data_IF_978527613186
#
_entry.id   IF_978527613186
#
_cell.length_a   1.000
_cell.length_b   1.000
_cell.length_c   1.000
_cell.angle_alpha   90.00
_cell.angle_beta   90.00
_cell.angle_gamma   90.00
#
_symmetry.space_group_name_H-M   'P 1'
#
loop_
_entity.id
_entity.type
_entity.pdbx_description
1 polymer ?
#
# COMPACT_ATOMS: atom_id res chain seq x y z
N UNK A 1 28.98 7.33 8.06
CA UNK A 1 28.11 7.14 6.95
C UNK A 1 26.45 6.53 7.01
N UNK A 2 26.00 7.64 6.98
CA UNK A 2 24.63 7.36 7.01
C UNK A 2 23.87 6.09 5.96
N UNK A 3 23.53 4.82 7.13
CA UNK A 3 23.10 3.89 5.38
C UNK A 3 22.19 4.43 4.46
N UNK A 4 21.73 3.97 3.35
CA UNK A 4 20.76 4.37 2.40
C UNK A 4 19.50 4.36 2.86
N UNK A 5 19.28 3.24 3.80
CA UNK A 5 17.95 3.35 4.23
C UNK A 5 17.37 3.90 5.76
N UNK A 6 18.57 4.32 6.27
CA UNK A 6 18.09 5.84 7.60
C UNK A 6 18.28 4.44 8.54
N UNK A 7 18.09 5.01 9.63
CA UNK A 7 18.05 4.51 11.05
C UNK A 7 16.56 3.54 11.20
N UNK A 8 16.90 2.65 12.22
CA UNK A 8 15.70 1.87 12.32
C UNK A 8 14.97 2.55 13.97
N UNK A 9 13.55 2.74 13.42
CA UNK A 9 12.59 3.44 14.33
C UNK A 9 11.47 2.22 14.40
N UNK A 10 10.17 2.97 15.06
CA UNK A 10 8.99 2.10 15.18
C UNK A 10 8.10 1.49 14.25
N UNK A 11 8.69 1.77 13.33
CA UNK A 11 8.10 1.59 11.65
C UNK A 11 8.98 1.44 11.13
N UNK A 12 10.17 0.90 11.48
CA UNK A 12 11.27 0.23 10.39
C UNK A 12 12.35 -0.26 11.08
N UNK A 13 12.79 -1.46 10.50
CA UNK A 13 13.53 -2.10 10.87
C UNK A 13 14.25 -3.11 9.83
N UNK A 14 15.31 -3.66 10.33
CA UNK A 14 16.97 -3.95 9.57
C UNK A 14 17.07 -5.45 9.83
N UNK A 15 17.08 -6.65 8.40
CA UNK A 15 18.00 -7.89 9.14
C UNK A 15 18.46 -8.54 8.01
N UNK A 16 19.92 -8.36 8.24
CA UNK A 16 20.87 -9.37 7.36
C UNK A 16 20.65 -10.69 6.29
N UNK A 17 19.54 -11.07 6.76
CA UNK A 17 19.29 -12.60 6.42
C UNK A 17 17.55 -13.36 7.18
N UNK A 18 17.15 -13.59 6.37
CA UNK A 18 16.32 -14.24 7.11
C UNK A 18 16.00 -15.98 7.36
N UNK A 19 17.40 -16.67 6.74
CA UNK A 19 17.79 -17.87 6.90
C UNK A 19 18.93 -18.23 8.65
N UNK A 20 19.81 -17.26 8.46
CA UNK A 20 21.10 -17.06 9.05
C UNK A 20 20.87 -16.12 10.63
N UNK A 21 21.03 -17.01 11.36
CA UNK A 21 21.40 -16.25 12.77
C UNK A 21 22.74 -16.02 12.70
N UNK A 22 22.70 -14.84 13.32
CA UNK A 22 24.88 -13.74 13.30
C UNK A 22 25.52 -14.75 14.04
N UNK A 23 24.96 -16.12 14.89
CA UNK A 23 26.13 -16.94 15.60
C UNK A 23 25.07 -18.19 15.81
N UNK A 24 26.52 -19.37 15.96
CA UNK A 24 24.98 -20.75 15.74
C UNK A 24 23.64 -21.26 16.40
N UNK A 25 22.96 -20.11 16.77
CA UNK A 25 21.08 -20.08 16.80
C UNK A 25 20.93 -21.03 16.01
N UNK A 26 20.19 -21.81 16.21
CA UNK A 26 19.30 -22.21 14.66
C UNK A 26 18.58 -21.38 14.10
N UNK A 27 18.52 -21.98 12.65
CA UNK A 27 17.81 -21.06 11.73
C UNK A 27 16.61 -20.74 11.99
N UNK A 28 15.64 -21.62 12.40
CA UNK A 28 13.88 -21.26 13.20
C UNK A 28 14.25 -20.56 14.10
N UNK A 29 15.26 -19.95 14.73
CA UNK A 29 15.21 -18.57 15.63
C UNK A 29 15.13 -17.27 14.59
N UNK A 30 16.16 -17.36 13.53
CA UNK A 30 16.00 -15.97 12.86
C UNK A 30 14.66 -15.73 12.25
N UNK A 31 14.08 -16.48 11.23
CA UNK A 31 13.53 -16.51 10.98
C UNK A 31 12.08 -16.33 12.04
N UNK A 32 11.93 -16.90 13.04
CA UNK A 32 10.86 -16.86 14.34
C UNK A 32 10.90 -15.18 14.73
N UNK A 33 12.00 -14.70 14.76
CA UNK A 33 12.36 -13.15 15.70
C UNK A 33 11.73 -11.78 14.00
N UNK A 34 12.20 -12.67 13.22
CA UNK A 34 11.01 -12.04 11.49
C UNK A 34 9.29 -11.85 11.84
N UNK A 35 9.00 -12.73 12.06
CA UNK A 35 7.54 -13.38 12.65
C UNK A 35 7.06 -12.33 13.68
N UNK A 36 7.93 -12.62 14.71
CA UNK A 36 7.70 -11.58 15.96
C UNK A 36 7.45 -9.91 15.47
N UNK A 37 8.76 -9.53 14.98
CA UNK A 37 8.55 -7.90 14.20
C UNK A 37 7.71 -7.89 13.35
N UNK A 38 6.69 -8.80 12.57
CA UNK A 38 6.11 -8.63 11.68
C UNK A 38 4.41 -8.59 12.42
N UNK A 39 4.33 -8.96 13.37
CA UNK A 39 3.30 -9.79 14.40
C UNK A 39 3.18 -8.13 15.28
N UNK A 40 4.19 -7.63 15.49
CA UNK A 40 4.10 -6.33 16.25
C UNK A 40 3.94 -5.10 15.57
N UNK A 41 4.15 -5.16 14.38
CA UNK A 41 3.84 -4.43 13.64
C UNK A 41 2.67 -4.37 12.92
N UNK A 42 2.18 -5.49 12.81
CA UNK A 42 0.56 -5.46 12.38
C UNK A 42 -0.36 -5.49 13.97
N UNK A 43 0.24 -5.56 15.15
CA UNK A 43 -0.15 -4.85 15.88
C UNK A 43 -0.35 -3.28 16.08
N UNK A 44 0.30 -2.91 16.03
CA UNK A 44 0.62 -1.51 15.94
C UNK A 44 0.17 -0.53 14.49
N UNK A 45 1.22 0.19 14.05
CA UNK A 45 0.96 1.07 13.21
C UNK A 45 1.33 0.33 11.59
N UNK A 46 1.76 -0.86 11.75
CA UNK A 46 2.39 -1.83 10.38
C UNK A 46 3.81 -1.01 10.67
N UNK A 47 4.53 -1.37 9.84
CA UNK A 47 5.85 -0.96 9.05
C UNK A 47 6.63 -1.33 7.62
N UNK A 48 7.77 -1.65 7.76
CA UNK A 48 8.95 -1.99 6.88
C UNK A 48 10.14 -2.79 7.75
N UNK A 49 10.09 -4.38 7.55
CA UNK A 49 11.25 -4.83 7.61
C UNK A 49 11.82 -5.08 5.91
N UNK A 50 13.51 -4.51 6.38
CA UNK A 50 14.19 -4.58 5.06
C UNK A 50 15.11 -6.07 5.67
N UNK A 51 15.30 -6.81 4.60
CA UNK A 51 15.92 -7.76 4.58
C UNK A 51 17.18 -7.79 3.43
N UNK A 52 18.62 -8.25 4.21
CA UNK A 52 19.76 -7.69 3.56
C UNK A 52 20.22 -6.44 3.67
N UNK A 53 20.02 -6.09 4.95
CA UNK A 53 20.63 -4.97 5.59
C UNK A 53 21.20 -5.11 7.22
N UNK A 54 22.41 -4.22 6.92
CA UNK A 54 22.56 -4.28 8.60
C UNK A 54 22.02 -3.26 9.41
N UNK A 55 22.27 -2.93 10.61
CA UNK A 55 21.90 -2.74 11.72
C UNK A 55 22.11 -0.96 11.78
N UNK A 56 22.98 -0.91 10.38
CA UNK A 56 23.40 1.01 10.22
C UNK A 56 22.21 1.15 8.78
N UNK A 57 21.78 0.76 8.40
CA UNK A 57 20.61 0.71 7.04
C UNK A 57 22.02 0.79 5.83
N UNK A 58 22.66 -0.16 5.90
CA UNK A 58 23.82 -0.28 4.93
C UNK A 58 23.17 -1.70 4.25
N UNK A 59 23.12 -1.51 2.76
CA UNK A 59 22.68 -2.82 2.21
C UNK A 59 24.11 -3.92 2.38
N UNK A 60 24.15 -4.71 2.59
CA UNK A 60 24.83 -5.83 2.44
C UNK A 60 24.24 -6.73 1.70
N UNK A 61 23.01 -7.09 0.98
CA UNK A 61 22.41 -7.96 0.10
C UNK A 61 22.12 -9.53 1.12
N UNK A 62 21.58 -10.63 -0.18
CA UNK A 62 21.01 -11.69 0.27
C UNK A 62 21.76 -12.93 -0.66
N UNK A 63 22.80 -12.78 -0.85
CA UNK A 63 23.65 -13.94 -1.21
C UNK A 63 23.77 -15.29 -0.68
N UNK A 64 24.11 -15.18 1.12
CA UNK A 64 23.90 -16.27 1.74
C UNK A 64 22.61 -17.07 1.66
N UNK A 65 21.87 -16.26 1.65
CA UNK A 65 20.30 -16.58 2.06
C UNK A 65 20.08 -17.07 0.84
N UNK A 66 20.18 -16.42 -0.56
CA UNK A 66 20.37 -17.36 -1.95
C UNK A 66 20.36 -18.86 -1.64
N UNK A 67 22.29 -18.94 -1.52
CA UNK A 67 22.95 -19.65 -1.31
C UNK A 67 21.96 -21.50 -0.58
N UNK A 68 21.86 -20.71 0.81
CA UNK A 68 20.72 -21.30 1.51
C UNK A 68 19.57 -21.67 0.69
N UNK A 69 18.72 -20.74 0.08
CA UNK A 69 17.84 -21.34 -0.74
C UNK A 69 18.00 -22.53 -1.38
N UNK A 70 19.09 -22.42 -2.26
CA UNK A 70 19.40 -23.50 -3.30
C UNK A 70 19.49 -24.59 -2.62
N UNK A 71 20.43 -24.53 -1.65
CA UNK A 71 21.44 -25.69 -0.82
C UNK A 71 20.26 -26.53 0.44
N UNK A 72 19.37 -26.04 1.08
CA UNK A 72 18.32 -26.53 1.88
C UNK A 72 17.21 -26.98 1.12
N UNK A 73 16.29 -26.17 0.26
CA UNK A 73 15.45 -26.20 -0.10
C UNK A 73 15.31 -26.61 -1.84
N UNK A 74 16.13 -26.98 -2.50
CA UNK A 74 16.47 -27.05 -3.71
C UNK A 74 15.92 -25.94 -4.93
N UNK A 75 15.52 -25.00 -4.61
CA UNK A 75 14.71 -23.15 -5.20
C UNK A 75 16.36 -22.53 -6.13
N UNK A 76 15.66 -22.08 -7.01
CA UNK A 76 16.55 -21.18 -7.82
C UNK A 76 17.11 -20.13 -6.85
N UNK A 77 18.71 -19.43 -6.80
CA UNK A 77 18.92 -18.68 -5.60
C UNK A 77 18.68 -17.22 -6.42
N UNK A 78 16.62 -17.03 -6.74
CA UNK A 78 16.67 -15.86 -6.56
C UNK A 78 15.53 -15.16 -5.88
N UNK A 79 15.49 -13.71 -5.83
CA UNK A 79 14.85 -13.21 -5.23
C UNK A 79 13.50 -13.62 -5.18
N UNK A 80 12.83 -13.67 -6.34
CA UNK A 80 11.31 -14.24 -6.80
C UNK A 80 11.43 -15.98 -6.15
N UNK A 81 12.42 -16.68 -5.96
CA UNK A 81 12.01 -17.72 -4.89
C UNK A 81 12.09 -17.58 -3.75
N UNK A 82 13.22 -16.71 -3.22
CA UNK A 82 13.51 -16.24 -1.99
C UNK A 82 12.03 -15.77 -0.93
N UNK A 83 11.37 -14.93 -2.04
CA UNK A 83 9.93 -14.45 -1.61
C UNK A 83 9.15 -15.35 -1.49
N UNK A 84 9.18 -16.19 -2.47
CA UNK A 84 8.05 -17.58 -2.28
C UNK A 84 8.43 -18.29 -1.11
N UNK A 85 9.50 -18.41 -0.82
CA UNK A 85 9.75 -19.34 0.50
C UNK A 85 9.30 -18.28 1.49
N UNK A 86 9.21 -16.86 1.73
CA UNK A 86 9.13 -16.29 2.79
C UNK A 86 7.52 -16.21 2.68
N UNK A 87 7.04 -16.26 1.88
CA UNK A 87 5.23 -16.27 1.91
C UNK A 87 4.72 -17.45 2.28
N UNK A 88 5.36 -18.37 1.65
CA UNK A 88 4.60 -19.95 2.76
C UNK A 88 5.03 -20.02 3.65
N UNK A 89 6.42 -20.12 4.55
CA UNK A 89 6.46 -19.63 5.90
C UNK A 89 6.01 -18.84 6.55
N UNK A 90 5.27 -17.82 5.69
CA UNK A 90 4.31 -16.38 6.47
C UNK A 90 3.01 -17.14 6.67
N UNK A 91 2.65 -17.70 5.69
CA UNK A 91 0.94 -18.13 5.48
C UNK A 91 1.31 -19.66 6.60
N UNK A 92 2.42 -20.57 7.06
CA UNK A 92 2.37 -20.62 8.21
C UNK A 92 2.13 -20.36 9.34
N UNK A 93 3.04 -19.79 9.75
CA UNK A 93 3.03 -18.81 10.67
C UNK A 93 1.82 -17.37 11.24
N UNK A 94 0.65 -17.21 10.41
CA UNK A 94 0.12 -16.58 10.80
C UNK A 94 -1.49 -16.65 9.93
N UNK A 95 -1.06 -18.15 8.78
CA UNK A 95 -2.17 -18.22 8.35
C UNK A 95 -2.62 -17.20 7.34
N UNK A 96 -3.74 -17.26 6.15
CA UNK A 96 -4.32 -16.60 4.82
C UNK A 96 -4.63 -15.60 5.41
N UNK A 97 -5.28 -15.02 6.84
CA UNK A 97 -6.05 -14.13 7.05
C UNK A 97 -5.46 -12.92 7.20
N UNK A 98 -4.10 -13.63 8.05
CA UNK A 98 -3.61 -12.08 8.39
C UNK A 98 -2.35 -11.72 7.50
N UNK A 99 -1.67 -12.91 6.78
CA UNK A 99 -0.50 -12.67 5.93
C UNK A 99 -0.96 -12.05 4.24
N UNK A 100 -2.46 -12.00 4.22
CA UNK A 100 -2.55 -10.77 3.02
C UNK A 100 -2.65 -9.51 3.67
N UNK A 101 -1.83 -9.21 4.69
CA UNK A 101 -1.63 -7.81 5.46
C UNK A 101 -0.24 -7.82 4.95
N UNK A 102 1.00 -8.31 4.47
CA UNK A 102 1.86 -8.25 4.27
C UNK A 102 2.63 -8.67 2.62
N UNK A 103 3.32 -7.33 2.27
CA UNK A 103 3.63 -7.57 1.13
C UNK A 103 4.92 -7.24 1.02
N UNK A 104 5.59 -8.16 0.14
CA UNK A 104 6.89 -8.38 0.02
C UNK A 104 7.37 -7.66 -1.60
N UNK A 105 8.73 -7.12 -1.34
CA UNK A 105 8.99 -6.56 -2.90
C UNK A 105 10.39 -6.50 -2.80
N UNK A 106 10.83 -6.81 -4.08
CA UNK A 106 12.14 -6.78 -4.24
C UNK A 106 12.97 -5.49 -4.89
N UNK A 107 14.30 -5.42 -3.85
CA UNK A 107 15.20 -4.20 -3.90
C UNK A 107 16.50 -5.01 -4.87
N UNK A 108 16.11 -4.91 -6.26
CA UNK A 108 17.14 -5.87 -6.94
C UNK A 108 18.62 -5.01 -7.19
N UNK A 109 18.64 -3.56 -7.00
CA UNK A 109 19.66 -2.75 -6.82
C UNK A 109 20.78 -3.35 -5.87
N UNK A 110 20.37 -3.97 -4.90
CA UNK A 110 20.94 -3.21 -3.75
C UNK A 110 21.22 -5.19 -3.06
N UNK A 111 20.14 -6.28 -4.34
CA UNK A 111 19.99 -7.54 -3.54
C UNK A 111 19.29 -7.48 -2.31
N UNK A 112 18.03 -7.26 -2.02
CA UNK A 112 17.52 -6.72 -0.74
C UNK A 112 16.00 -6.88 -0.99
N UNK A 113 15.72 -7.52 -0.18
CA UNK A 113 13.90 -7.40 0.02
C UNK A 113 13.06 -6.79 0.71
N UNK A 114 11.95 -6.03 0.75
CA UNK A 114 11.32 -5.04 2.24
C UNK A 114 9.95 -6.14 2.00
N UNK A 115 9.63 -6.10 3.12
CA UNK A 115 7.99 -6.85 3.41
C UNK A 115 8.03 -5.57 4.28
N UNK A 116 6.74 -5.01 3.43
CA UNK A 116 6.11 -4.16 4.00
C UNK A 116 4.69 -4.60 4.76
N UNK A 117 4.21 -4.13 6.00
CA UNK A 117 3.51 -4.46 6.94
C UNK A 117 2.19 -3.53 7.11
N UNK A 118 1.10 -4.04 6.63
CA UNK A 118 -0.12 -2.69 6.98
C UNK A 118 -1.27 -3.43 8.65
N UNK A 119 -1.08 -2.60 9.10
CA UNK A 119 -1.71 -2.77 10.59
C UNK A 119 -2.91 -3.59 10.42
N UNK A 120 -3.74 -4.67 11.14
CA UNK A 120 -4.49 -5.63 11.47
C UNK A 120 -5.48 -4.78 11.54
N UNK A 121 -6.90 -4.43 10.76
CA UNK A 121 -7.69 -3.61 11.37
C UNK A 121 -8.75 -4.22 12.81
N UNK A 122 -8.69 -5.34 12.45
CA UNK A 122 -10.12 -6.13 13.53
C UNK A 122 -9.85 -6.75 14.56
N UNK A 123 -8.83 -6.98 14.67
CA UNK A 123 -8.60 -7.63 16.56
C UNK A 123 -7.31 -7.89 16.31
N UNK A 124 -6.21 -8.03 17.74
CA UNK A 124 -4.97 -8.53 17.97
C UNK A 124 -4.76 -9.97 17.04
N UNK A 125 -3.31 -9.66 16.34
CA UNK A 125 -2.64 -10.85 15.35
C UNK A 125 -1.80 -11.98 16.49
N UNK A 126 -2.18 -12.57 16.42
CA UNK A 126 -1.17 -13.90 16.78
C UNK A 126 -0.75 -14.98 16.40
N UNK A 127 1.27 -15.50 16.34
CA UNK A 127 1.10 -16.00 15.58
C UNK A 127 0.60 -17.77 15.98
N UNK A 128 1.17 -18.60 14.77
CA UNK A 128 0.51 -20.29 15.18
C UNK A 128 0.63 -20.60 16.66
N UNK A 129 2.00 -20.12 17.49
CA UNK A 129 1.68 -20.54 19.19
C UNK A 129 1.38 -19.79 20.03
N UNK A 130 0.26 -19.76 19.31
CA UNK A 130 -0.64 -18.44 20.37
C UNK A 130 0.31 -16.99 20.88
N UNK A 131 1.90 -16.75 20.82
CA UNK A 131 2.54 -15.63 21.21
C UNK A 131 1.69 -14.30 20.41
N UNK A 132 1.47 -13.28 21.00
CA UNK A 132 1.47 -11.88 20.03
C UNK A 132 2.54 -11.03 20.67
N UNK A 133 2.41 -9.93 20.03
CA UNK A 133 4.20 -9.11 20.04
C UNK A 133 3.22 -7.63 19.81
N UNK A 134 4.42 -6.58 20.65
CA UNK A 134 3.53 -5.12 19.98
C UNK A 134 5.12 -4.51 20.08
N UNK A 135 5.17 -3.61 19.28
CA UNK A 135 6.33 -2.77 18.83
C UNK A 135 6.48 -1.82 20.03
N UNK A 136 7.42 -1.43 20.67
CA UNK A 136 7.94 -0.66 21.67
C UNK A 136 9.50 -0.36 21.06
N UNK A 137 9.03 1.08 20.60
CA UNK A 137 10.45 1.82 20.00
C UNK A 137 10.99 0.79 18.96
N UNK A 138 12.40 0.58 18.98
CA UNK A 138 13.05 -0.15 17.51
C UNK A 138 12.51 -1.69 18.58
N UNK A 139 12.16 -2.34 19.42
CA UNK A 139 11.79 -3.40 19.17
C UNK A 139 10.40 -4.33 19.84
N UNK A 140 10.33 -5.64 19.17
CA UNK A 140 9.00 -6.11 19.26
C UNK A 140 9.23 -6.91 21.25
N UNK A 141 8.56 -6.23 21.46
CA UNK A 141 7.62 -6.93 23.21
C UNK A 141 6.72 -8.16 22.92
N UNK A 142 6.90 -9.29 23.57
CA UNK A 142 6.03 -9.99 23.93
C UNK A 142 4.43 -9.33 24.60
N UNK A 143 3.09 -9.27 25.05
CA UNK A 143 2.29 -9.21 25.45
C UNK A 143 1.88 -10.10 26.16
N UNK A 144 1.71 -10.34 27.16
CA UNK A 144 1.23 -11.36 27.86
C UNK A 144 0.42 -10.55 29.30
N UNK A 145 0.13 -9.16 28.92
CA UNK A 145 -1.24 -8.79 30.14
C UNK A 145 -1.94 -8.54 29.08
N UNK A 146 -3.63 -9.15 30.00
CA UNK A 146 -4.62 -9.03 29.40
C UNK A 146 -5.04 -7.92 29.01
N UNK A 147 -4.56 -6.64 30.08
CA UNK A 147 -4.92 -4.89 29.44
C UNK A 147 -4.41 -4.48 28.39
N UNK A 148 -3.29 -4.90 28.03
CA UNK A 148 -2.64 -4.60 26.74
C UNK A 148 -3.41 -5.20 25.41
N UNK A 149 -3.42 -6.37 25.58
CA UNK A 149 -4.83 -7.16 24.52
C UNK A 149 -5.97 -6.40 24.42
N UNK A 150 -6.57 -5.85 25.92
CA UNK A 150 -7.93 -4.89 25.61
C UNK A 150 -8.04 -3.85 25.19
N UNK A 151 -6.64 -2.98 25.27
CA UNK A 151 -6.38 -1.71 24.72
C UNK A 151 -6.41 -1.95 23.05
N UNK A 152 -5.89 -3.20 22.90
CA UNK A 152 -5.48 -3.11 21.33
C UNK A 152 -7.15 -3.52 20.91
N UNK A 153 -7.93 -4.15 21.39
CA UNK A 153 -9.05 -4.57 20.64
C UNK A 153 -10.14 -3.30 20.45
N UNK A 154 -9.85 -2.56 21.99
CA UNK A 154 -10.76 -1.19 21.94
C UNK A 154 -10.50 -0.39 20.99
N UNK A 155 -9.05 -0.03 20.90
CA UNK A 155 -8.98 0.99 20.02
C UNK A 155 -9.63 0.51 18.31
N UNK A 156 -9.01 -0.42 17.51
CA UNK A 156 -10.06 -0.96 16.56
C UNK A 156 -11.25 -0.79 16.78
N UNK A 157 -11.79 -1.44 17.61
CA UNK A 157 -13.37 -1.36 17.83
C UNK A 157 -13.72 0.13 17.23
N UNK A 158 -12.84 0.90 18.48
CA UNK A 158 -13.19 2.54 18.16
C UNK A 158 -13.36 2.90 16.38
N UNK A 159 -12.05 2.54 16.15
CA UNK A 159 -11.80 2.89 14.88
C UNK A 159 -12.80 2.52 13.71
N UNK A 160 -12.91 1.02 13.67
CA UNK A 160 -13.88 0.58 12.77
C UNK A 160 -15.47 1.03 13.27
N UNK A 161 -16.23 1.29 15.04
CA UNK A 161 -17.06 1.80 14.70
C UNK A 161 -17.12 3.93 14.34
N UNK A 162 -15.91 4.54 14.27
CA UNK A 162 -16.05 5.61 13.51
C UNK A 162 -16.60 5.82 12.05
N UNK A 163 -15.82 4.88 11.45
CA UNK A 163 -15.97 4.59 10.16
C UNK A 163 -16.97 4.30 9.73
N UNK A 164 -17.33 3.12 10.64
CA UNK A 164 -19.22 2.91 10.70
C UNK A 164 -19.92 4.12 10.79
N UNK A 165 -20.13 4.79 11.22
CA UNK A 165 -20.61 6.22 11.84
C UNK A 165 -20.56 7.26 10.88
N UNK A 166 -19.31 7.12 10.05
CA UNK A 166 -19.55 7.93 9.25
C UNK A 166 -19.92 7.47 7.84
N UNK A 167 -20.18 6.46 7.52
CA UNK A 167 -21.12 5.76 6.46
C UNK A 167 -22.37 5.75 6.67
N UNK A 168 -23.23 5.59 8.07
CA UNK A 168 -24.40 5.87 8.33
C UNK A 168 -25.13 7.14 8.06
N UNK A 169 -24.25 8.35 8.75
CA UNK A 169 -24.13 9.68 8.24
C UNK A 169 -24.31 10.06 7.08
N UNK A 170 -23.67 9.70 6.15
CA UNK A 170 -23.48 9.60 4.68
C UNK A 170 -24.82 9.01 3.52
N UNK A 171 -25.11 7.50 4.56
CA UNK A 171 -26.63 6.90 3.72
C UNK A 171 -27.49 8.09 4.11
N UNK A 172 -27.42 8.41 5.41
CA UNK A 172 -29.05 9.09 5.96
C UNK A 172 -28.86 10.39 4.83
N UNK A 173 -27.98 11.37 5.08
CA UNK A 173 -27.45 12.51 4.29
C UNK A 173 -28.29 12.48 2.83
N UNK A 174 -27.51 11.36 1.56
CA UNK A 174 -27.82 10.64 0.93
C UNK A 174 -29.47 10.94 0.61
N UNK A 175 -30.36 9.96 1.13
CA UNK A 175 -31.55 9.81 1.66
C UNK A 175 -32.59 11.20 1.61
N UNK A 176 -31.76 12.14 3.03
CA UNK A 176 -32.43 13.29 3.22
C UNK A 176 -31.98 14.15 2.07
N UNK A 177 -31.19 14.15 1.22
CA UNK A 177 -30.84 14.95 -0.10
C UNK A 177 -30.07 15.92 0.89
N UNK A 178 -29.37 16.19 1.69
CA UNK A 178 -28.91 16.93 2.84
C UNK A 178 -27.43 17.30 2.35
N UNK A 179 -26.78 18.25 2.54
CA UNK A 179 -25.35 18.50 2.16
C UNK A 179 -24.65 17.94 3.42
N UNK A 180 -23.03 17.48 3.42
CA UNK A 180 -22.36 17.02 4.32
C UNK A 180 -21.09 18.10 4.36
N UNK A 181 -20.76 18.19 5.18
CA UNK A 181 -18.70 18.69 5.97
C UNK A 181 -18.14 17.65 6.42
N UNK A 182 -17.19 17.81 5.57
CA UNK A 182 -15.63 16.58 5.28
C UNK A 182 -14.76 17.85 6.43
N UNK A 183 -14.67 17.00 7.88
CA UNK A 183 -13.67 17.86 8.59
C UNK A 183 -12.28 17.11 8.76
N UNK A 184 -11.29 17.90 8.91
CA UNK A 184 -10.17 17.38 8.29
C UNK A 184 -9.90 16.20 7.46
N UNK A 185 -10.22 16.74 6.44
CA UNK A 185 -10.27 15.80 5.03
C UNK A 185 -8.56 15.64 4.40
N UNK A 186 -7.81 14.82 4.73
CA UNK A 186 -6.65 14.25 4.48
C UNK A 186 -6.29 14.40 2.79
N UNK A 187 -6.17 15.24 1.72
CA UNK A 187 -6.30 14.93 0.22
C UNK A 187 -4.33 14.38 -0.31
N UNK A 188 -4.57 13.25 -0.88
CA UNK A 188 -3.48 13.11 -1.04
C UNK A 188 -2.82 14.05 -2.44
N UNK A 189 -3.58 13.85 -3.00
CA UNK A 189 -3.12 14.26 -4.42
C UNK A 189 -2.84 16.13 -4.31
N UNK A 190 -3.02 16.78 -3.06
CA UNK A 190 -3.00 18.18 -3.38
C UNK A 190 -1.89 18.06 -1.62
N UNK A 191 -1.51 16.99 -0.93
CA UNK A 191 -0.86 17.02 -0.06
C UNK A 191 -1.77 18.15 1.49
N UNK A 192 -2.97 18.13 1.35
CA UNK A 192 -3.34 19.16 1.65
C UNK A 192 -4.42 18.77 3.11
N UNK A 193 -4.39 19.62 4.37
CA UNK A 193 -6.01 18.96 5.24
C UNK A 193 -6.73 20.34 5.23
N UNK A 194 -7.97 19.44 4.81
CA UNK A 194 -9.22 20.64 4.74
C UNK A 194 -10.49 20.17 5.21
N UNK A 195 -11.13 21.05 5.11
CA UNK A 195 -13.03 21.07 5.63
C UNK A 195 -13.51 21.14 4.06
N UNK A 196 -14.68 20.66 4.13
CA UNK A 196 -15.18 20.50 2.44
C UNK A 196 -16.66 20.41 2.60
N UNK A 197 -17.27 21.10 2.31
CA UNK A 197 -18.66 21.32 2.00
C UNK A 197 -19.11 20.21 0.52
N UNK A 198 -20.09 19.39 0.48
CA UNK A 198 -20.19 18.52 -0.52
C UNK A 198 -21.48 17.84 -0.31
N UNK A 199 -22.12 17.70 -1.52
CA UNK A 199 -23.08 16.81 -1.91
C UNK A 199 -22.74 15.43 -2.17
N UNK A 200 -23.39 14.42 -1.25
CA UNK A 200 -22.75 12.93 -1.05
C UNK A 200 -24.02 12.79 -2.14
N UNK A 201 -23.83 11.72 -3.39
CA UNK A 201 -24.82 11.47 -3.76
C UNK A 201 -24.42 9.59 -3.96
N UNK A 202 -23.94 9.08 -3.78
CA UNK A 202 -23.64 7.62 -3.68
C UNK A 202 -22.12 7.03 -3.31
N UNK A 203 -22.26 5.85 -2.56
CA UNK A 203 -21.03 5.16 -1.82
C UNK A 203 -20.96 3.95 -2.35
N UNK A 204 -19.44 3.57 -2.78
CA UNK A 204 -18.84 2.46 -3.08
C UNK A 204 -18.16 1.47 -2.41
N UNK A 205 -19.01 0.51 -2.20
CA UNK A 205 -17.97 -0.70 -1.06
C UNK A 205 -18.04 -0.34 0.25
N UNK A 206 -18.54 1.06 0.90
CA UNK A 206 -18.69 1.27 2.26
C UNK A 206 -17.17 2.02 2.27
N UNK A 207 -16.30 2.51 1.11
CA UNK A 207 -15.14 2.87 1.21
C UNK A 207 -15.02 4.06 0.49
N UNK A 208 -15.80 4.51 -0.69
CA UNK A 208 -15.43 5.66 -1.04
C UNK A 208 -16.99 6.16 -1.33
N UNK A 209 -17.17 7.61 -1.60
CA UNK A 209 -18.79 8.51 -1.98
C UNK A 209 -18.28 9.36 -3.19
N UNK A 210 -19.38 9.33 -3.45
CA UNK A 210 -19.23 10.42 -5.03
C UNK A 210 -20.03 11.51 -4.02
N UNK A 211 -19.39 12.51 -4.45
CA UNK A 211 -19.71 14.17 -4.11
C UNK A 211 -19.83 14.96 -5.05
N UNK A 212 -20.60 16.12 -5.33
CA UNK A 212 -20.61 17.14 -5.72
C UNK A 212 -20.11 17.88 -5.07
N UNK A 213 -18.61 19.36 -5.08
CA UNK A 213 -18.08 19.99 -4.35
C UNK A 213 -18.43 21.26 -5.48
N UNK A 214 -19.20 22.27 -4.50
CA UNK A 214 -19.44 23.24 -5.18
C UNK A 214 -18.53 24.20 -5.33
N UNK A 215 -17.54 24.50 -4.52
CA UNK A 215 -16.73 25.35 -4.34
C UNK A 215 -15.56 25.18 -5.70
N UNK A 216 -15.89 23.61 -6.13
CA UNK A 216 -14.61 23.13 -7.42
C UNK A 216 -15.83 23.01 -8.82
N UNK A 217 -16.68 23.42 -8.69
CA UNK A 217 -17.87 22.92 -9.68
C UNK A 217 -17.64 21.20 -10.35
N UNK A 218 -17.27 20.41 -9.29
CA UNK A 218 -16.92 19.08 -9.54
C UNK A 218 -17.22 18.15 -8.78
N UNK A 219 -17.70 17.15 -9.66
CA UNK A 219 -17.80 15.58 -9.05
C UNK A 219 -16.72 14.88 -8.53
N UNK A 220 -16.34 14.82 -7.40
CA UNK A 220 -15.66 14.18 -6.72
C UNK A 220 -15.39 12.56 -5.82
N UNK A 221 -14.38 12.00 -6.17
CA UNK A 221 -14.77 10.96 -5.31
C UNK A 221 -13.62 10.79 -3.93
N UNK A 222 -14.80 10.69 -2.50
CA UNK A 222 -13.53 10.65 -1.43
C UNK A 222 -13.44 9.61 -0.84
N UNK A 223 -12.43 9.16 -0.39
CA UNK A 223 -12.44 7.68 0.80
C UNK A 223 -12.70 8.18 2.22
N UNK A 224 -13.78 7.67 2.39
CA UNK A 224 -14.36 7.72 3.54
C UNK A 224 -13.45 7.79 4.64
N UNK A 225 -12.63 7.32 5.11
CA UNK A 225 -11.65 7.16 5.87
C UNK A 225 -10.98 8.36 6.50
N UNK A 226 -10.48 8.89 5.16
CA UNK A 226 -9.61 10.20 5.29
C UNK A 226 -10.32 11.55 5.86
N UNK A 227 -11.39 11.21 6.06
CA UNK A 227 -12.08 12.35 7.11
C UNK A 227 -11.48 12.30 8.60
N UNK A 228 -11.39 13.11 8.89
CA UNK A 228 -11.52 13.07 10.37
C UNK A 228 -12.86 12.71 11.34
N UNK A 229 -13.75 13.65 10.62
CA UNK A 229 -14.90 13.49 11.29
C UNK A 229 -15.97 13.72 9.82
N UNK A 230 -17.28 13.25 10.05
CA UNK A 230 -18.47 13.49 8.74
C UNK A 230 -19.78 14.35 9.53
N UNK A 231 -19.74 15.19 9.00
CA UNK A 231 -21.40 15.98 9.61
C UNK A 231 -22.31 16.05 8.82
N UNK A 232 -23.25 15.84 9.02
CA UNK A 232 -25.02 16.46 7.81
C UNK A 232 -24.97 17.86 8.28
N UNK A 233 -25.62 18.46 7.45
CA UNK A 233 -25.96 20.08 7.64
C UNK A 233 -27.57 19.86 7.43
N UNK A 234 -27.88 21.37 7.60
CA UNK A 234 -29.47 21.38 7.40
C UNK A 234 -29.45 22.04 6.02
N UNK A 235 -28.43 21.69 5.09
CA UNK A 235 -28.66 22.67 3.77
C UNK A 235 -29.17 21.81 2.96
N UNK A 236 -29.82 21.87 1.93
CA UNK A 236 -30.16 20.83 0.94
C UNK A 236 -29.60 21.04 -0.19
N UNK A 237 -29.61 19.76 -0.92
CA UNK A 237 -28.78 19.71 -2.19
C UNK A 237 -29.19 20.67 -3.00
N UNK A 238 -27.96 21.76 -3.88
CA UNK A 238 -28.69 21.97 -4.39
C UNK A 238 -28.28 22.45 -5.97
N UNK A 239 -27.44 21.09 -6.18
CA UNK A 239 -26.88 20.60 -7.53
C UNK A 239 -27.08 19.34 -7.69
N UNK A 240 -28.21 18.93 -7.76
CA UNK A 240 -28.70 17.13 -8.30
C UNK A 240 -28.59 17.16 -9.34
N UNK A 241 -28.60 18.24 -10.66
CA UNK A 241 -28.12 17.81 -11.96
C UNK A 241 -27.31 17.57 -12.01
N UNK A 242 -25.89 18.02 -11.47
CA UNK A 242 -24.50 17.74 -11.44
C UNK A 242 -24.27 16.41 -10.94
N UNK A 243 -25.00 15.75 -10.53
CA UNK A 243 -24.84 14.83 -9.24
C UNK A 243 -24.44 13.60 -10.86
N UNK A 244 -23.52 13.06 -11.15
CA UNK A 244 -23.31 12.16 -12.38
C UNK A 244 -21.79 11.41 -11.62
N UNK A 245 -22.55 9.88 -11.75
CA UNK A 245 -20.97 8.71 -11.28
C UNK A 245 -19.93 8.90 -12.39
N UNK A 246 -18.41 9.51 -11.56
CA UNK A 246 -17.75 8.78 -12.15
C UNK A 246 -17.02 8.30 -12.73
N UNK A 247 -16.12 7.39 -13.80
CA UNK A 247 -15.72 6.27 -13.92
C UNK A 247 -14.64 5.97 -13.39
N UNK A 248 -13.74 5.19 -12.88
CA UNK A 248 -12.86 5.39 -12.06
C UNK A 248 -12.21 4.32 -12.97
N UNK A 249 -11.04 4.78 -13.53
CA UNK A 249 -9.74 3.97 -14.72
C UNK A 249 -8.97 3.46 -13.91
N UNK A 250 -8.36 2.22 -14.43
CA UNK A 250 -7.37 1.10 -13.87
C UNK A 250 -6.19 1.48 -13.20
N UNK A 251 -6.27 2.74 -12.49
CA UNK A 251 -4.79 3.32 -11.97
C UNK A 251 -5.69 3.48 -11.14
N UNK A 252 -6.78 3.46 -10.42
CA UNK A 252 -7.79 3.90 -9.99
C UNK A 252 -8.33 6.24 -9.60
N UNK A 253 -8.11 6.33 -10.63
CA UNK A 253 -8.16 7.79 -10.69
C UNK A 253 -9.68 8.15 -11.33
N UNK A 254 -10.01 9.10 -11.30
CA UNK A 254 -11.34 9.65 -11.96
C UNK A 254 -11.44 10.64 -12.35
N UNK A 255 -11.88 11.12 -13.81
CA UNK A 255 -11.98 12.09 -14.17
C UNK A 255 -13.27 11.81 -15.67
N UNK A 256 -13.32 13.20 -16.58
CA UNK A 256 -14.48 13.33 -17.33
C UNK A 256 -13.67 12.66 -18.51
N UNK A 257 -12.20 13.47 -18.80
CA UNK A 257 -11.73 13.05 -20.45
C UNK A 257 -10.43 12.08 -19.84
N UNK A 258 -11.11 11.07 -21.17
CA UNK A 258 -9.86 10.20 -20.88
C UNK A 258 -8.80 10.58 -21.60
N UNK A 259 -7.84 9.60 -21.56
CA UNK A 259 -5.95 9.62 -22.07
C UNK A 259 -6.02 8.00 -22.17
N UNK A 260 -5.96 7.75 -23.75
CA UNK A 260 -5.20 6.55 -23.83
C UNK A 260 -4.38 6.50 -23.66
N UNK A 261 -4.06 5.39 -23.13
CA UNK A 261 -2.49 4.16 -22.59
C UNK A 261 -1.75 3.31 -23.84
N UNK A 262 -0.74 3.22 -24.24
CA UNK A 262 -0.32 1.94 -24.77
C UNK A 262 1.17 2.24 -24.31
N UNK A 263 1.04 1.19 -23.41
CA UNK A 263 2.54 0.85 -22.78
C UNK A 263 3.30 -0.44 -23.33
N UNK A 264 4.57 -0.40 -24.23
CA UNK A 264 5.22 -1.86 -23.85
C UNK A 264 5.64 -1.78 -22.99
N UNK A 265 5.32 -3.20 -22.18
CA UNK A 265 6.08 -3.51 -20.71
C UNK A 265 7.57 -4.78 -20.95
N UNK A 266 8.55 -4.82 -20.81
CA UNK A 266 9.27 -5.87 -19.68
C UNK A 266 8.93 -6.87 -19.02
N UNK A 267 8.91 -7.82 -18.33
CA UNK A 267 8.58 -9.18 -17.14
C UNK A 267 8.37 -8.19 -15.84
N UNK A 268 9.51 -7.18 -15.82
CA UNK A 268 9.92 -6.53 -14.13
C UNK A 268 8.32 -5.39 -14.36
N UNK A 269 8.64 -4.66 -15.13
CA UNK A 269 7.14 -3.34 -15.24
C UNK A 269 5.87 -4.11 -15.70
N UNK A 270 5.56 -5.70 -15.97
CA UNK A 270 4.34 -6.21 -16.53
C UNK A 270 4.04 -6.30 -15.12
N UNK A 271 4.75 -7.25 -14.09
CA UNK A 271 4.80 -7.68 -12.67
C UNK A 271 4.48 -6.80 -11.73
N UNK A 272 5.51 -5.42 -11.58
CA UNK A 272 5.19 -4.70 -10.81
C UNK A 272 3.90 -3.61 -11.03
N UNK A 273 3.12 -3.81 -12.51
CA UNK A 273 2.11 -2.87 -12.80
C UNK A 273 0.87 -3.48 -12.45
N UNK A 274 1.37 -4.86 -12.34
CA UNK A 274 -0.63 -5.80 -12.01
C UNK A 274 -0.31 -5.87 -10.56
N UNK A 275 1.01 -5.94 -9.40
CA UNK A 275 0.71 -5.62 -7.80
C UNK A 275 0.39 -4.60 -7.71
N UNK A 276 0.76 -3.73 -8.20
CA UNK A 276 0.17 -2.16 -8.18
C UNK A 276 -1.10 -2.00 -7.73
N UNK A 277 -1.59 -2.32 -9.19
CA UNK A 277 -3.22 -2.38 -9.91
C UNK A 277 -3.75 -3.08 -10.10
N UNK A 278 -4.01 -4.47 -9.29
CA UNK A 278 -4.71 -5.77 -9.74
C UNK A 278 -5.48 -5.86 -10.78
N UNK A 279 -6.30 -5.07 -11.12
CA UNK A 279 -7.41 -5.37 -12.14
C UNK A 279 -7.09 -4.39 -12.99
N UNK A 280 -5.40 -4.37 -13.27
CA UNK A 280 -4.90 -3.66 -14.81
C UNK A 280 -4.75 -4.97 -15.69
N UNK A 281 -4.86 -6.58 -15.37
CA UNK A 281 -4.47 -7.66 -15.70
C UNK A 281 -4.95 -7.95 -17.22
N UNK A 282 -6.28 -7.15 -16.83
CA UNK A 282 -7.41 -7.29 -18.10
C UNK A 282 -7.00 -7.05 -19.60
N UNK A 283 -6.29 -5.80 -18.96
CA UNK A 283 -5.75 -4.63 -20.33
C UNK A 283 -4.18 -4.80 -20.64
N UNK A 284 -3.80 -6.21 -20.20
CA UNK A 284 -2.30 -6.98 -20.39
C UNK A 284 -2.50 -7.97 -21.58
N UNK A 285 -1.91 -7.58 -22.80
CA UNK A 285 -1.68 -8.62 -23.67
C UNK A 285 0.13 -9.08 -23.78
N UNK A 286 0.42 -10.42 -23.99
CA UNK A 286 1.27 -10.78 -24.72
C UNK A 286 1.53 -10.30 -26.27
N UNK A 287 2.56 -9.15 -26.53
CA UNK A 287 3.17 -8.72 -27.77
C UNK A 287 5.04 -9.11 -28.21
N UNK A 288 5.52 -10.37 -27.72
CA UNK A 288 6.21 -10.94 -27.89
C UNK A 288 7.04 -11.84 -27.52
N UNK A 289 8.36 -12.24 -27.54
CA UNK A 289 8.60 -13.49 -26.66
C UNK A 289 8.49 -12.93 -25.06
N UNK A 290 9.19 -11.68 -24.73
CA UNK A 290 9.88 -11.30 -23.63
C UNK A 290 8.81 -9.75 -23.37
N UNK A 291 7.91 -9.78 -23.84
CA UNK A 291 7.07 -8.18 -23.71
C UNK A 291 5.33 -8.22 -23.72
N UNK A 292 5.11 -7.43 -23.09
CA UNK A 292 3.88 -7.34 -22.99
C UNK A 292 3.28 -5.80 -23.44
N UNK A 293 2.06 -5.95 -23.89
CA UNK A 293 1.20 -4.56 -24.01
C UNK A 293 0.20 -4.20 -23.46
N UNK A 294 -0.16 -3.34 -23.11
CA UNK A 294 -0.89 -2.47 -21.62
C UNK A 294 -1.98 -1.50 -22.54
N UNK A 295 -2.95 -1.65 -22.86
CA UNK A 295 -3.91 -1.07 -23.47
C UNK A 295 -4.86 -0.99 -22.67
N UNK A 296 -4.90 0.37 -22.20
CA UNK A 296 -6.01 1.16 -21.23
C UNK A 296 -6.39 2.40 -21.90
N UNK A 297 -6.51 3.35 -20.67
CA UNK A 297 -6.57 4.41 -20.51
C UNK A 297 -6.82 5.10 -19.17
N UNK A 298 -6.81 6.15 -18.85
CA UNK A 298 -6.41 6.80 -18.04
C UNK A 298 -6.92 8.18 -17.66
N UNK A 299 -7.63 8.48 -16.27
CA UNK A 299 -7.95 10.11 -15.94
C UNK A 299 -6.89 11.36 -15.47
N UNK A 300 -6.08 10.69 -15.25
CA UNK A 300 -4.70 11.38 -14.50
C UNK A 300 -3.31 10.64 -14.90
N UNK A 301 -2.66 11.78 -15.44
CA UNK A 301 -0.99 11.26 -15.93
C UNK A 301 0.02 10.68 -14.85
N UNK A 302 -0.51 11.34 -13.57
CA UNK A 302 0.71 11.36 -12.15
C UNK A 302 0.62 9.39 -12.07
N UNK A 303 -0.10 8.38 -11.65
CA UNK A 303 0.09 7.23 -11.53
C UNK A 303 1.25 6.92 -12.67
N UNK A 304 1.15 7.28 -13.60
CA UNK A 304 1.57 6.50 -15.17
C UNK A 304 2.83 6.90 -14.62
N UNK A 305 3.01 8.93 -14.78
CA UNK A 305 4.37 9.02 -14.59
C UNK A 305 5.25 9.02 -13.57
N UNK A 306 4.91 8.47 -11.76
CA UNK A 306 5.40 8.09 -11.25
C UNK A 306 6.14 6.15 -11.39
N UNK A 307 4.95 5.76 -12.41
CA UNK A 307 5.25 4.14 -12.68
C UNK A 307 6.51 4.33 -13.63
N UNK A 308 6.76 5.09 -14.38
CA UNK A 308 7.38 5.23 -15.66
C UNK A 308 8.23 6.11 -15.10
N UNK A 309 8.62 6.26 -14.23
CA UNK A 309 9.78 7.22 -13.88
C UNK A 309 10.56 6.01 -12.50
N UNK A 310 10.00 4.89 -11.93
CA UNK A 310 10.13 3.84 -11.16
C UNK A 310 11.20 2.79 -12.44
N UNK A 311 10.49 2.42 -13.22
CA UNK A 311 10.70 1.53 -14.39
C UNK A 311 11.16 1.85 -15.78
N UNK A 312 11.71 3.30 -15.86
CA UNK A 312 11.69 3.78 -17.13
C UNK A 312 12.41 2.68 -17.86
N UNK A 313 13.44 1.53 -17.95
CA UNK A 313 14.42 0.93 -18.82
C UNK A 313 13.71 -0.69 -18.68
N UNK A 314 12.16 -0.59 -18.69
CA UNK A 314 11.60 -1.54 -18.62
C UNK A 314 10.16 -1.28 -19.45
N UNK A 315 10.16 0.13 -19.58
CA UNK A 315 8.87 0.75 -19.83
C UNK A 315 9.18 1.38 -21.27
N UNK A 316 8.28 0.81 -22.51
CA UNK A 316 8.25 1.78 -23.56
C UNK A 316 6.93 2.38 -23.92
N UNK A 317 7.38 3.85 -23.69
CA UNK A 317 5.90 5.00 -24.09
C UNK A 317 5.72 4.49 -25.46
N UNK A 318 4.98 3.50 -25.98
CA UNK A 318 4.23 3.67 -27.51
C UNK A 318 2.96 4.71 -27.81
N UNK A 319 2.21 4.98 -27.04
CA UNK A 319 1.35 6.15 -26.97
C UNK A 319 0.31 6.53 -25.86
N UNK A 320 1.12 7.50 -25.27
CA UNK A 320 -0.12 8.06 -24.15
C UNK A 320 0.69 10.18 -24.23
N UNK A 321 -0.65 10.28 -24.52
CA UNK A 321 -0.48 11.69 -25.04
C UNK A 321 -0.37 12.34 -23.18
N UNK A 322 1.27 12.97 -23.76
CA UNK A 322 1.35 14.13 -22.56
C UNK A 322 1.96 13.31 -22.00
N UNK A 323 2.50 12.34 -21.44
CA UNK A 323 3.54 11.57 -20.33
C UNK A 323 4.91 11.73 -20.66
N UNK A 324 5.06 12.26 -21.91
CA UNK A 324 6.91 12.39 -22.09
C UNK A 324 7.15 13.43 -21.43
N UNK A 325 6.07 14.98 -21.65
CA UNK A 325 6.18 16.29 -20.99
C UNK A 325 5.89 16.01 -19.69
N UNK A 326 4.95 15.61 -19.10
CA UNK A 326 4.98 15.48 -17.47
C UNK A 326 6.16 14.79 -16.95
N UNK A 327 6.51 13.79 -17.81
CA UNK A 327 7.73 13.35 -16.99
C UNK A 327 9.30 14.14 -16.70
N UNK A 328 9.20 14.75 -17.77
CA UNK A 328 9.95 15.48 -18.44
C UNK A 328 9.89 16.89 -17.61
N UNK A 329 8.81 17.51 -17.22
CA UNK A 329 8.59 18.56 -16.17
C UNK A 329 8.79 18.30 -14.97
N UNK A 330 8.07 17.16 -14.41
CA UNK A 330 8.78 16.65 -12.95
C UNK A 330 10.46 16.79 -12.43
N UNK A 331 10.96 15.96 -13.29
CA UNK A 331 12.33 15.28 -13.29
C UNK A 331 13.14 16.85 -13.01
N UNK A 332 12.56 18.01 -14.17
CA UNK A 332 13.13 19.39 -14.15
C UNK A 332 12.98 20.50 -12.99
N UNK A 333 11.30 19.73 -12.25
CA UNK A 333 11.45 20.53 -11.26
C UNK A 333 11.60 19.80 -9.56
N UNK A 334 11.80 18.59 -10.16
CA UNK A 334 12.23 17.85 -8.54
C UNK A 334 13.84 17.35 -8.53
N UNK A 335 14.13 17.28 -9.51
CA UNK A 335 15.65 16.72 -9.89
C UNK A 335 16.42 17.40 -9.61
N UNK A 336 16.38 18.65 -10.54
CA UNK A 336 17.25 19.59 -10.65
C UNK A 336 18.74 19.18 -11.69
N UNK A 337 17.87 18.57 -11.97
CA UNK A 337 18.99 17.79 -13.57
C UNK A 337 18.40 18.72 -15.19
#
# INVERSE_FOLDING_TARGET
LEGIFGEEDDMKEFKTSFFEAPTNAKVQLQSYNIFRGICAMMNNRGGVLYLGVDDKGIPVGLKNDLDTLARKFGMSPTLDAYMIQINRQGEEWFGETYWKYVTLKPINEHNVVSIVVEPYPYDVVYLKDGTTYLRKNNSSAQITDESTIEDIRRRRQEALRKTDDKIIILKDAIQKKRRVRFVGYKSINSGTIKNRIVEPFHIDDNEYVHCYEAEQDKVKIFRISRAEKIVMTDEPWKFKEKHKLLSIDPFHMSGEKKIDVRLRLKLQAMTALKEYYPGISRYIRQDGSDTWMLETFTYNLYPLMVFYLSHAQYVEIVDVKGLKEAVADYVKQYLHI
#
